data_IF_762682938199
#
_entry.id   IF_762682938199
#
_cell.length_a   1.000
_cell.length_b   1.000
_cell.length_c   1.000
_cell.angle_alpha   90.00
_cell.angle_beta   90.00
_cell.angle_gamma   90.00
#
_symmetry.space_group_name_H-M   'P 1'
#
loop_
_entity.id
_entity.type
_entity.pdbx_description
1 polymer ?
#
# COMPACT_ATOMS: atom_id res chain seq x y z
N UNK A 1 17.81 10.04 -13.11
CA UNK A 1 16.41 8.93 -12.79
C UNK A 1 15.94 9.48 -11.59
N UNK A 2 14.45 9.92 -11.88
CA UNK A 2 13.58 10.43 -10.97
C UNK A 2 13.82 9.81 -9.41
N UNK A 3 14.16 10.77 -8.36
CA UNK A 3 13.93 10.46 -7.20
C UNK A 3 13.29 9.20 -6.71
N UNK A 4 11.66 9.64 -7.34
CA UNK A 4 10.34 8.57 -7.18
C UNK A 4 10.08 7.66 -7.42
N UNK A 5 11.46 7.33 -9.07
CA UNK A 5 10.86 6.43 -10.28
C UNK A 5 11.13 4.99 -9.06
N UNK A 6 12.17 5.04 -8.05
CA UNK A 6 11.63 3.86 -7.55
C UNK A 6 10.57 3.23 -6.87
N UNK A 7 9.82 4.24 -6.22
CA UNK A 7 8.84 4.20 -5.82
C UNK A 7 7.46 4.11 -6.41
N UNK A 8 7.69 4.76 -7.53
CA UNK A 8 6.30 4.53 -8.27
C UNK A 8 6.32 2.97 -9.18
N UNK A 9 7.34 2.40 -9.40
CA UNK A 9 7.82 0.94 -9.19
C UNK A 9 6.96 0.37 -8.62
N UNK A 10 7.31 0.39 -7.42
CA UNK A 10 6.90 -0.19 -6.23
C UNK A 10 5.45 0.02 -5.90
N UNK A 11 4.96 1.12 -6.40
CA UNK A 11 3.18 0.95 -6.31
C UNK A 11 2.88 0.38 -7.81
N UNK A 12 3.01 0.18 -8.63
CA UNK A 12 2.61 -0.15 -10.03
C UNK A 12 2.67 -1.99 -9.39
N UNK A 13 3.66 -2.63 -8.64
CA UNK A 13 3.98 -4.16 -8.10
C UNK A 13 3.12 -4.42 -7.62
N UNK A 14 2.44 -3.33 -6.19
CA UNK A 14 1.47 -3.59 -5.58
C UNK A 14 0.34 -3.43 -5.76
N UNK A 15 -0.14 -2.94 -6.69
CA UNK A 15 -1.26 -1.94 -6.71
C UNK A 15 -1.65 -3.18 -8.17
N UNK A 16 -0.99 -3.89 -9.25
CA UNK A 16 -1.13 -5.33 -9.80
C UNK A 16 -1.18 -6.33 -8.59
N UNK A 17 -0.58 -6.56 -7.79
CA UNK A 17 -0.95 -7.72 -6.96
C UNK A 17 -2.60 -7.52 -6.30
N UNK A 18 -2.57 -6.34 -5.62
CA UNK A 18 -4.01 -5.90 -5.36
C UNK A 18 -5.00 -6.26 -5.74
N UNK A 19 -5.10 -6.01 -7.35
CA UNK A 19 -5.89 -5.81 -8.61
C UNK A 19 -5.99 -7.21 -8.86
N UNK A 20 -5.45 -7.76 -9.13
CA UNK A 20 -5.57 -9.56 -9.18
C UNK A 20 -5.85 -9.98 -7.91
N UNK A 21 -5.66 -9.99 -6.99
CA UNK A 21 -6.31 -10.42 -5.70
C UNK A 21 -7.56 -10.15 -5.63
N UNK A 22 -8.02 -9.04 -5.69
CA UNK A 22 -9.56 -8.61 -6.00
C UNK A 22 -10.55 -9.40 -6.65
N UNK A 23 -9.40 -9.83 -7.93
CA UNK A 23 -10.46 -10.64 -8.68
C UNK A 23 -10.89 -12.39 -8.04
N UNK A 24 -10.07 -13.10 -7.28
CA UNK A 24 -10.38 -13.90 -6.57
C UNK A 24 -11.30 -13.81 -5.01
N UNK A 25 -11.47 -12.77 -4.98
CA UNK A 25 -12.55 -12.21 -3.60
C UNK A 25 -14.05 -12.47 -4.32
N UNK A 26 -14.83 -13.65 -3.98
CA UNK A 26 -15.96 -14.18 -4.12
C UNK A 26 -15.96 -15.84 -2.87
N UNK A 27 -17.00 -16.12 -1.97
CA UNK A 27 -16.91 -16.93 -1.36
C UNK A 27 -16.29 -17.96 -2.03
N UNK A 28 -17.07 -18.54 -3.12
CA UNK A 28 -16.34 -19.92 -3.90
C UNK A 28 -15.03 -19.75 -4.46
N UNK A 29 -14.61 -18.97 -4.81
CA UNK A 29 -12.92 -18.84 -4.99
C UNK A 29 -11.89 -18.99 -3.71
N UNK A 30 -12.69 -17.88 -2.94
CA UNK A 30 -11.98 -18.15 -2.12
C UNK A 30 -12.07 -19.78 -0.87
N UNK A 31 -13.00 -20.05 -1.19
CA UNK A 31 -12.61 -21.50 -0.72
C UNK A 31 -12.33 -22.74 -1.66
N UNK A 32 -12.25 -22.27 -2.39
CA UNK A 32 -11.12 -23.44 -3.72
C UNK A 32 -10.08 -22.99 -3.98
N UNK A 33 -9.52 -21.32 -3.59
CA UNK A 33 -8.01 -21.21 -3.96
C UNK A 33 -7.54 -20.63 -2.48
N UNK A 34 -8.25 -21.05 -1.43
CA UNK A 34 -7.68 -20.17 0.42
C UNK A 34 -6.19 -20.01 0.05
N UNK A 35 -5.30 -21.37 0.07
CA UNK A 35 -4.09 -21.78 -0.61
C UNK A 35 -3.22 -20.49 -1.05
N UNK A 36 -3.43 -20.56 -2.29
CA UNK A 36 -2.88 -19.49 -3.19
C UNK A 36 -3.06 -18.44 -2.76
N UNK A 37 -4.15 -17.69 -2.23
CA UNK A 37 -4.70 -16.66 -2.05
C UNK A 37 -3.93 -15.84 -0.77
N UNK A 38 -3.56 -16.86 -0.01
CA UNK A 38 -2.66 -16.53 1.30
C UNK A 38 -1.67 -16.52 1.05
N UNK A 39 -0.72 -17.36 -0.21
CA UNK A 39 0.69 -17.17 -0.60
C UNK A 39 0.44 -15.84 -1.55
N UNK A 40 -0.10 -15.47 -2.02
CA UNK A 40 -0.26 -13.99 -2.61
C UNK A 40 -0.31 -13.17 -1.97
N UNK A 41 -1.04 -13.28 -0.78
CA UNK A 41 -1.57 -12.22 0.67
C UNK A 41 0.17 -12.24 0.91
N UNK A 42 0.99 -13.48 1.59
CA UNK A 42 2.29 -13.22 1.92
C UNK A 42 3.00 -12.62 1.02
N UNK A 43 3.15 -12.72 -0.11
CA UNK A 43 4.24 -11.99 -1.36
C UNK A 43 3.49 -10.19 -1.02
N UNK A 44 2.39 -9.97 -1.51
CA UNK A 44 1.96 -8.50 -1.22
C UNK A 44 2.52 -8.07 0.37
N UNK A 45 2.25 -8.66 1.32
CA UNK A 45 2.59 -8.29 2.78
C UNK A 45 4.29 -7.78 2.96
N UNK A 46 5.21 -8.56 1.99
CA UNK A 46 6.40 -8.47 2.20
C UNK A 46 6.80 -7.38 1.28
N UNK A 47 6.12 -6.70 0.14
CA UNK A 47 6.16 -6.04 -0.71
C UNK A 47 6.20 -4.54 0.38
N UNK A 48 4.81 -4.21 0.67
CA UNK A 48 4.14 -3.51 1.73
C UNK A 48 5.20 -3.23 2.52
N UNK A 49 6.04 -3.80 3.30
CA UNK A 49 6.61 -3.99 4.47
C UNK A 49 8.23 -3.27 4.43
N UNK A 50 8.20 -3.80 3.19
CA UNK A 50 9.39 -3.00 2.40
C UNK A 50 9.42 -1.74 2.19
N UNK A 51 8.64 -1.06 1.77
CA UNK A 51 8.12 -0.40 0.42
C UNK A 51 7.79 0.64 1.51
N UNK A 52 6.78 0.44 2.58
CA UNK A 52 6.47 1.76 3.75
C UNK A 52 7.65 1.61 4.86
N UNK A 53 8.88 0.73 4.96
CA UNK A 53 9.92 1.22 5.79
C UNK A 53 10.58 1.78 4.78
N UNK A 54 10.86 1.65 3.56
CA UNK A 54 11.47 2.68 2.86
C UNK A 54 11.40 4.80 3.07
N UNK A 55 9.75 4.17 2.62
CA UNK A 55 9.26 5.61 3.11
C UNK A 55 9.59 6.47 4.46
N UNK A 56 8.99 5.41 5.56
CA UNK A 56 9.59 6.37 6.98
C UNK A 56 10.65 6.06 7.18
N UNK A 57 11.65 5.85 7.04
CA UNK A 57 13.16 5.55 6.80
C UNK A 57 13.84 6.64 5.63
N UNK A 58 13.40 7.27 4.56
CA UNK A 58 14.21 7.36 3.77
C UNK A 58 13.44 9.01 3.32
N UNK A 59 11.88 8.69 2.49
CA UNK A 59 11.51 9.42 1.76
C UNK A 59 11.11 10.59 2.41
N UNK A 60 10.32 10.16 3.75
CA UNK A 60 9.75 11.19 4.62
C UNK A 60 10.30 11.85 5.23
N UNK A 61 11.36 11.42 5.98
CA UNK A 61 12.65 12.24 6.15
C UNK A 61 13.28 13.56 5.58
N UNK A 62 13.12 13.24 4.01
CA UNK A 62 14.24 14.21 3.26
C UNK A 62 12.82 15.25 2.74
N UNK A 63 11.60 14.63 2.90
CA UNK A 63 10.42 15.54 2.19
C UNK A 63 10.34 16.68 3.12
N UNK A 64 10.46 15.99 4.35
CA UNK A 64 10.30 16.85 5.57
C UNK A 64 11.54 17.99 5.26
N UNK A 65 12.83 17.84 5.71
CA UNK A 65 13.46 18.72 5.24
C UNK A 65 13.62 19.70 4.08
N UNK A 66 12.59 19.64 2.97
CA UNK A 66 12.68 20.33 1.86
C UNK A 66 12.47 22.02 1.90
N UNK A 67 13.09 22.70 1.25
CA UNK A 67 13.06 24.28 1.02
C UNK A 67 11.45 24.76 1.32
N UNK A 68 10.63 23.87 0.37
CA UNK A 68 9.25 24.42 0.53
C UNK A 68 8.46 24.27 1.30
N UNK A 69 7.60 24.67 2.38
CA UNK A 69 6.80 24.46 3.18
C UNK A 69 5.78 23.88 2.40
N UNK A 70 5.35 23.88 1.28
CA UNK A 70 4.20 23.00 0.95
C UNK A 70 4.45 21.46 0.76
N UNK A 71 5.64 20.94 0.37
CA UNK A 71 6.28 20.15 0.63
C UNK A 71 5.93 19.23 1.60
N UNK A 72 6.76 20.14 2.68
CA UNK A 72 6.91 19.51 4.69
C UNK A 72 5.22 19.22 5.03
N UNK A 73 4.43 20.45 4.84
CA UNK A 73 3.04 20.53 5.00
C UNK A 73 2.12 19.43 4.45
N UNK A 74 2.62 19.07 2.96
CA UNK A 74 1.62 17.47 2.43
C UNK A 74 2.52 16.43 3.31
N UNK A 75 4.13 16.43 3.12
CA UNK A 75 4.52 15.47 3.98
C UNK A 75 4.00 14.82 5.36
N UNK A 76 3.68 15.89 6.21
CA UNK A 76 3.11 16.00 7.30
C UNK A 76 1.79 15.49 7.39
N UNK A 77 0.85 15.63 6.47
CA UNK A 77 -0.51 14.99 6.09
C UNK A 77 -0.77 13.55 5.76
N UNK A 78 0.26 13.75 5.03
CA UNK A 78 0.18 12.19 4.45
C UNK A 78 0.65 11.21 5.17
N UNK A 79 1.62 10.87 6.19
CA UNK A 79 2.21 10.70 6.88
C UNK A 79 1.06 10.55 8.69
N UNK A 80 0.33 11.90 8.56
CA UNK A 80 -0.52 11.50 9.79
C UNK A 80 -1.79 10.82 9.71
N UNK A 81 -1.91 10.49 8.38
CA UNK A 81 -3.23 10.03 8.04
C UNK A 81 -2.93 8.36 7.84
N UNK A 82 -1.41 8.03 7.53
CA UNK A 82 -0.55 7.00 6.76
C UNK A 82 -0.03 6.05 8.32
N UNK A 83 0.37 6.31 9.02
CA UNK A 83 0.91 5.54 9.99
C UNK A 83 0.43 4.54 11.10
N UNK A 84 -0.45 4.39 11.02
CA UNK A 84 -1.62 3.24 11.26
C UNK A 84 -1.15 1.85 9.94
N UNK A 85 -1.28 1.86 8.59
CA UNK A 85 -1.93 0.79 7.77
C UNK A 85 -0.72 -0.35 7.86
N UNK A 86 0.93 0.17 8.38
CA UNK A 86 1.49 -1.32 8.70
C UNK A 86 0.65 -1.82 9.36
N UNK A 87 0.12 -1.03 10.70
CA UNK A 87 -0.52 -1.77 11.93
C UNK A 87 -1.38 -2.27 11.20
N UNK A 88 -2.62 -2.11 10.74
CA UNK A 88 -3.36 -2.53 10.35
C UNK A 88 -3.40 -3.74 9.13
N UNK A 89 -2.89 -3.89 8.53
CA UNK A 89 -2.13 -4.65 7.21
C UNK A 89 -2.06 -6.34 8.35
N UNK A 90 -1.31 -5.81 8.99
CA UNK A 90 -0.22 -6.63 10.08
C UNK A 90 -1.55 -7.33 10.92
N UNK A 91 -2.17 -6.61 11.56
CA UNK A 91 -3.26 -7.23 12.30
C UNK A 91 -4.50 -7.87 11.20
N UNK A 92 -4.89 -7.27 10.10
CA UNK A 92 -5.22 -8.14 9.10
C UNK A 92 -4.80 -9.31 8.66
N UNK A 93 -3.44 -9.63 8.45
CA UNK A 93 -2.40 -10.99 8.32
C UNK A 93 -2.46 -11.95 9.77
N UNK A 94 -2.68 -11.64 10.58
CA UNK A 94 -2.42 -12.08 11.83
C UNK A 94 -4.19 -12.65 12.25
N UNK A 95 -5.02 -11.98 11.55
CA UNK A 95 -6.42 -12.56 11.59
C UNK A 95 -6.73 -13.32 10.67
N UNK A 96 -6.24 -13.74 9.85
CA UNK A 96 -6.50 -14.61 8.38
C UNK A 96 -4.87 -15.26 7.99
N UNK A 97 -4.75 -16.24 8.74
CA UNK A 97 -3.28 -16.73 8.99
C UNK A 97 -3.47 -17.78 8.42
N UNK A 98 -4.33 -18.87 8.04
CA UNK A 98 -4.39 -20.28 7.17
C UNK A 98 -5.74 -20.32 6.20
N UNK A 99 -5.74 -21.21 5.53
CA UNK A 99 -6.80 -21.59 4.60
C UNK A 99 -8.23 -21.88 5.45
N UNK A 100 -8.15 -22.95 6.46
CA UNK A 100 -9.31 -23.44 7.81
C UNK A 100 -9.77 -21.54 8.17
N UNK A 101 -9.01 -20.73 8.10
CA UNK A 101 -9.78 -19.66 8.91
C UNK A 101 -10.39 -18.87 7.65
N UNK A 102 -9.68 -18.85 6.33
CA UNK A 102 -10.86 -18.17 5.35
C UNK A 102 -12.10 -18.94 5.07
N UNK A 103 -12.20 -20.02 4.84
CA UNK A 103 -13.65 -20.68 4.81
C UNK A 103 -14.25 -20.58 6.04
N UNK A 104 -13.84 -20.85 7.49
CA UNK A 104 -14.83 -20.53 8.60
C UNK A 104 -15.37 -19.41 8.17
N UNK A 105 -15.33 -17.95 7.79
CA UNK A 105 -16.18 -16.95 7.32
C UNK A 105 -15.23 -16.08 6.37
N UNK A 106 -15.71 -16.44 5.15
CA UNK A 106 -15.29 -15.99 3.86
C UNK A 106 -16.08 -14.68 3.40
N UNK A 107 -17.21 -13.79 3.81
CA UNK A 107 -17.60 -13.00 3.91
C UNK A 107 -17.04 -12.01 4.84
N UNK A 108 -16.49 -12.48 5.57
CA UNK A 108 -15.61 -11.18 6.53
C UNK A 108 -14.15 -11.00 6.43
N UNK A 109 -13.71 -12.31 5.61
CA UNK A 109 -12.46 -11.88 4.73
C UNK A 109 -12.43 -11.42 4.19
N UNK A 110 -13.30 -11.46 3.06
CA UNK A 110 -13.50 -10.86 1.90
C UNK A 110 -13.66 -9.51 1.65
N UNK A 111 -14.51 -9.07 3.12
CA UNK A 111 -15.17 -7.47 3.29
C UNK A 111 -13.98 -6.69 3.94
N UNK A 112 -13.05 -7.38 4.87
CA UNK A 112 -11.65 -6.99 5.60
C UNK A 112 -10.50 -6.53 4.56
N UNK A 113 -10.60 -7.71 3.27
CA UNK A 113 -9.28 -7.66 2.42
C UNK A 113 -9.96 -6.37 1.44
N UNK A 114 -11.07 -6.20 1.18
CA UNK A 114 -11.44 -5.09 0.15
C UNK A 114 -11.28 -3.81 0.85
N UNK A 115 -11.78 -3.52 2.36
CA UNK A 115 -11.48 -2.29 3.25
C UNK A 115 -9.70 -1.99 3.32
N UNK A 116 -9.08 -2.94 3.66
CA UNK A 116 -7.27 -3.31 3.51
C UNK A 116 -6.63 -2.46 2.55
N UNK A 117 -7.57 -3.52 1.50
CA UNK A 117 -6.82 -2.66 -0.10
C UNK A 117 -7.64 -1.81 -0.78
N UNK A 118 -8.22 -0.87 -0.60
CA UNK A 118 -9.06 0.33 -0.95
C UNK A 118 -7.79 1.06 -0.06
N UNK A 119 -7.26 1.51 1.33
CA UNK A 119 -6.75 2.22 2.01
C UNK A 119 -5.67 1.93 1.34
N UNK A 120 -4.98 0.69 1.01
CA UNK A 120 -3.56 0.96 0.25
C UNK A 120 -3.37 1.64 -1.12
N UNK A 121 -4.31 1.07 -1.82
CA UNK A 121 -4.66 1.92 -2.95
C UNK A 121 -4.62 3.14 -2.99
N UNK A 122 -5.56 4.08 -2.40
CA UNK A 122 -5.80 5.39 -1.87
C UNK A 122 -4.86 6.09 -1.29
N UNK A 123 -3.96 5.46 -0.77
CA UNK A 123 -3.00 5.73 -0.06
C UNK A 123 -1.67 6.47 -1.54
N UNK A 124 -0.90 5.32 -1.76
CA UNK A 124 -0.47 5.44 -3.18
C UNK A 124 -0.68 6.24 -4.20
N UNK A 125 -2.08 6.19 -4.70
CA UNK A 125 -2.53 7.21 -5.55
C UNK A 125 -2.55 8.65 -4.96
N UNK A 126 -2.55 9.27 -3.73
CA UNK A 126 -2.61 10.43 -3.13
C UNK A 126 -1.10 10.68 -2.85
N UNK A 127 -0.04 9.88 -2.78
CA UNK A 127 1.30 9.93 -2.99
C UNK A 127 1.59 10.36 -4.54
N UNK A 128 1.59 9.79 -5.39
CA UNK A 128 0.98 10.27 -6.60
C UNK A 128 0.84 11.22 -6.87
N UNK A 129 -0.64 11.88 -7.04
CA UNK A 129 -0.86 12.86 -6.95
C UNK A 129 -0.61 14.43 -6.45
N UNK A 130 0.04 14.20 -5.48
CA UNK A 130 -0.10 15.46 -3.97
C UNK A 130 1.25 15.57 -4.08
N UNK A 131 2.35 14.67 -3.68
CA UNK A 131 3.90 14.44 -3.20
C UNK A 131 4.72 14.78 -4.35
N UNK A 132 4.39 13.53 -5.61
CA UNK A 132 5.80 13.85 -6.11
C UNK A 132 5.81 14.47 -7.21
N UNK A 133 4.30 15.33 -7.61
CA UNK A 133 4.56 16.66 -8.43
C UNK A 133 5.18 17.87 -7.56
N UNK A 134 5.00 18.12 -6.40
CA UNK A 134 5.76 18.74 -5.45
C UNK A 134 7.07 18.79 -5.05
N UNK A 135 7.45 17.62 -5.01
CA UNK A 135 8.56 17.37 -4.59
C UNK A 135 10.09 17.82 -6.11
N UNK A 136 9.15 17.42 -7.33
CA UNK A 136 9.65 17.42 -8.35
C UNK A 136 10.02 19.30 -8.69
N UNK A 137 11.72 19.17 -9.18
CA UNK A 137 12.00 20.73 -9.29
C UNK A 137 11.37 21.05 -10.70
N UNK A 138 11.21 22.28 -10.23
CA UNK A 138 9.95 22.77 -12.14
C UNK A 138 11.06 22.47 -13.30
N UNK A 139 10.35 21.76 -13.82
CA UNK A 139 10.96 21.64 -15.09
C UNK A 139 10.85 22.58 -15.51
N UNK A 140 12.42 23.43 -15.78
CA UNK A 140 12.91 24.81 -16.32
C UNK A 140 12.18 24.69 -17.99
N UNK A 141 11.60 25.59 -18.07
CA UNK A 141 11.15 25.80 -19.90
C UNK A 141 12.69 26.25 -20.06
N UNK A 142 12.71 25.56 -21.37
CA UNK A 142 14.15 26.16 -22.05
C UNK A 142 14.41 27.51 -23.21
#
# INVERSE_FOLDING_TARGET
MSTFEPYHQQHQEILALVTDLMTDLSPAVVEARAGTILQRLSVLSEKIRIHLAQEDLLLYPELLRHPDQRVRDTARRAMATMGDLQQVFRAYRERWPEPGRLAQDPGGFIGETRTVFEALAKRMLSEEAEIYPLARPPTRPG
#
